data_IF_208996643087
#
_entry.id   IF_208996643087
#
_cell.length_a   1.000
_cell.length_b   1.000
_cell.length_c   1.000
_cell.angle_alpha   90.00
_cell.angle_beta   90.00
_cell.angle_gamma   90.00
#
_symmetry.space_group_name_H-M   'P 1'
#
loop_
_entity.id
_entity.type
_entity.pdbx_description
1 polymer ?
#
# COMPACT_ATOMS: atom_id res chain seq x y z
N UNK A 1 5.38 31.34 -5.61
CA UNK A 1 7.17 30.40 -5.05
C UNK A 1 7.13 30.16 -3.50
N UNK A 2 6.24 28.84 -3.58
CA UNK A 2 6.17 28.38 -2.24
C UNK A 2 7.49 27.50 -1.39
N UNK A 3 8.76 28.41 -1.09
CA UNK A 3 9.81 27.99 -0.67
C UNK A 3 9.91 26.54 0.04
N UNK A 4 9.96 25.02 -0.82
CA UNK A 4 10.36 23.97 -0.67
C UNK A 4 10.92 24.08 0.92
N UNK A 5 10.44 23.87 2.24
CA UNK A 5 11.48 23.38 3.54
C UNK A 5 12.00 22.26 3.24
N UNK A 6 13.40 22.33 2.95
CA UNK A 6 14.06 21.15 3.00
C UNK A 6 14.46 21.16 4.54
N UNK A 7 14.20 20.78 5.34
CA UNK A 7 14.20 20.42 6.77
C UNK A 7 14.97 19.44 6.84
N UNK A 8 15.96 18.80 7.19
CA UNK A 8 16.43 17.00 7.75
C UNK A 8 15.41 16.29 8.40
N UNK A 9 13.68 16.89 9.03
CA UNK A 9 13.40 16.43 9.56
C UNK A 9 12.04 16.31 9.35
N UNK A 10 11.12 16.42 8.00
CA UNK A 10 9.94 16.82 7.83
C UNK A 10 9.16 15.37 7.81
N UNK A 11 8.02 15.67 8.50
CA UNK A 11 7.34 14.55 8.97
C UNK A 11 7.31 13.59 7.59
N UNK A 12 6.90 12.42 7.53
CA UNK A 12 7.19 11.64 6.12
C UNK A 12 5.30 10.79 6.43
N UNK A 13 4.62 11.39 5.07
CA UNK A 13 3.47 10.27 5.19
C UNK A 13 2.89 8.92 4.18
N UNK A 14 3.10 7.43 5.21
CA UNK A 14 2.69 6.68 4.88
C UNK A 14 1.18 6.64 4.35
N UNK A 15 1.14 5.83 3.14
CA UNK A 15 -0.44 5.32 2.61
C UNK A 15 -0.24 4.12 2.83
N UNK A 16 -1.50 3.61 3.44
CA UNK A 16 -1.75 1.94 3.59
C UNK A 16 -2.23 1.03 2.33
N UNK A 17 -1.91 0.32 2.37
CA UNK A 17 -2.85 -0.66 1.26
C UNK A 17 -2.83 -2.09 1.70
N UNK A 18 -4.17 -2.39 1.90
CA UNK A 18 -4.44 -3.94 2.56
C UNK A 18 -4.69 -4.91 1.41
N UNK A 19 -3.88 -6.20 1.13
CA UNK A 19 -4.11 -6.85 0.47
C UNK A 19 -5.22 -8.04 0.98
N UNK A 20 -5.15 -7.66 2.37
CA UNK A 20 -6.46 -9.11 2.69
C UNK A 20 -7.94 -9.09 2.83
N UNK A 21 -8.63 -9.64 2.03
CA UNK A 21 -9.92 -9.34 2.32
C UNK A 21 -10.77 -9.61 3.50
N UNK A 22 -9.94 -9.97 4.41
CA UNK A 22 -10.61 -9.70 6.17
C UNK A 22 -10.02 -8.38 6.76
N UNK A 23 -9.47 -7.42 5.89
CA UNK A 23 -8.81 -6.28 6.39
C UNK A 23 -10.47 -5.47 7.41
N UNK A 24 -10.25 -4.86 8.48
CA UNK A 24 -10.96 -4.26 9.50
C UNK A 24 -11.96 -3.46 8.33
N UNK A 25 -11.24 -2.93 7.66
CA UNK A 25 -11.41 -1.69 7.14
C UNK A 25 -12.11 -1.58 5.67
N UNK A 26 -13.39 -2.10 5.23
CA UNK A 26 -13.22 -2.73 3.49
C UNK A 26 -12.99 -1.45 2.42
N UNK A 27 -12.73 -0.41 3.00
CA UNK A 27 -12.36 0.56 1.68
C UNK A 27 -11.05 0.68 1.71
N UNK A 28 -10.15 0.23 2.56
CA UNK A 28 -9.09 0.09 2.39
C UNK A 28 -8.19 -1.31 2.11
N UNK A 29 -8.76 -2.44 1.86
CA UNK A 29 -8.95 -3.64 0.67
C UNK A 29 -8.37 -3.11 -0.61
N UNK A 30 -8.34 -3.49 -1.49
CA UNK A 30 -7.95 -3.97 -2.85
C UNK A 30 -7.43 -5.10 -3.61
N UNK A 31 -8.17 -4.83 -4.48
CA UNK A 31 -7.75 -6.07 -5.77
C UNK A 31 -6.28 -6.05 -6.57
N UNK A 32 -5.52 -6.88 -6.95
CA UNK A 32 -4.59 -6.81 -7.06
C UNK A 32 -3.89 -6.16 -8.31
N UNK A 33 -5.36 -5.77 -9.36
CA UNK A 33 -5.47 -4.86 -10.79
C UNK A 33 -5.65 -3.69 -9.98
N UNK A 34 -6.30 -3.44 -8.85
CA UNK A 34 -6.38 -1.61 -9.02
C UNK A 34 -5.37 -0.85 -7.78
N UNK A 35 -4.25 -1.94 -7.50
CA UNK A 35 -3.12 -1.67 -6.65
C UNK A 35 -2.29 -0.28 -7.32
N UNK A 36 -1.70 -0.70 -8.91
CA UNK A 36 -1.04 0.55 -9.19
C UNK A 36 -1.63 2.06 -9.30
N UNK A 37 -3.04 1.88 -9.32
CA UNK A 37 -4.16 3.04 -9.50
C UNK A 37 -3.72 3.60 -7.90
N UNK A 38 -4.36 3.10 -7.09
CA UNK A 38 -4.65 3.05 -5.87
C UNK A 38 -3.26 3.95 -5.39
N UNK A 39 -1.49 3.20 -5.23
CA UNK A 39 -0.55 3.35 -5.14
C UNK A 39 -0.19 4.99 -5.71
N UNK A 40 -0.26 5.13 -7.15
CA UNK A 40 -0.60 6.36 -7.91
C UNK A 40 -0.87 7.52 -7.22
N UNK A 41 -2.79 7.48 -6.87
CA UNK A 41 -3.22 8.42 -5.92
C UNK A 41 -2.42 8.34 -4.70
N UNK A 42 -2.27 7.79 -4.23
CA UNK A 42 -1.73 8.02 -2.83
C UNK A 42 -0.37 8.71 -2.96
N UNK A 43 0.72 8.56 -4.01
CA UNK A 43 2.22 9.28 -3.97
C UNK A 43 1.14 10.49 -4.42
N UNK A 44 0.16 11.49 -5.38
CA UNK A 44 -0.18 12.43 -6.14
C UNK A 44 -0.67 13.10 -4.86
N UNK A 45 -1.24 12.38 -3.78
CA UNK A 45 -1.84 12.64 -2.39
C UNK A 45 -0.75 13.19 -1.89
N UNK A 46 0.25 12.80 -1.93
CA UNK A 46 1.88 13.01 -1.30
C UNK A 46 2.07 12.10 -0.63
N UNK A 47 1.85 11.04 -0.54
CA UNK A 47 2.39 9.91 0.25
C UNK A 47 3.84 9.61 -0.21
N UNK A 48 4.90 9.98 0.98
CA UNK A 48 6.49 9.44 0.80
C UNK A 48 6.42 8.06 1.01
N UNK A 49 5.64 6.98 1.62
CA UNK A 49 5.96 5.78 1.64
C UNK A 49 4.41 4.85 1.33
N UNK A 50 4.41 3.82 1.06
CA UNK A 50 3.29 3.02 0.68
C UNK A 50 3.68 1.82 1.69
N UNK A 51 2.82 1.35 2.51
CA UNK A 51 2.63 0.07 3.24
C UNK A 51 1.73 -1.31 2.83
N UNK A 52 2.08 -1.65 2.64
CA UNK A 52 1.41 -2.96 2.32
C UNK A 52 0.86 -3.92 2.93
N UNK A 53 0.10 -4.59 3.36
CA UNK A 53 -0.32 -5.83 4.40
C UNK A 53 -0.87 -7.24 3.71
N UNK A 54 0.11 -7.67 3.30
CA UNK A 54 -0.79 -8.69 3.07
C UNK A 54 -1.64 -9.79 3.78
N UNK A 55 -1.48 -9.24 5.39
CA UNK A 55 -2.59 -10.67 6.33
C UNK A 55 -3.13 -9.48 7.27
N UNK A 56 -4.12 -9.55 7.48
CA UNK A 56 -4.82 -8.76 8.80
C UNK A 56 -4.40 -8.81 9.89
N UNK A 57 -4.36 -7.98 10.52
CA UNK A 57 -4.02 -7.96 12.13
C UNK A 57 -5.28 -7.98 12.90
N UNK A 58 -6.78 -7.17 12.53
CA UNK A 58 -7.92 -7.39 12.98
C UNK A 58 -8.07 -8.45 14.31
N UNK A 59 -8.72 -7.62 15.25
CA UNK A 59 -9.72 -9.03 16.18
C UNK A 59 -10.54 -10.17 14.81
N UNK A 60 -10.53 -11.06 15.39
CA UNK A 60 -10.83 -12.18 15.43
C UNK A 60 -10.33 -12.37 12.99
N UNK A 61 -9.38 -11.88 12.63
CA UNK A 61 -9.06 -12.23 11.89
C UNK A 61 -8.57 -13.61 11.25
N UNK A 62 -8.09 -14.35 10.39
CA UNK A 62 -7.58 -15.61 10.33
C UNK A 62 -6.47 -15.82 10.29
N UNK A 63 -5.42 -16.26 11.04
CA UNK A 63 -3.93 -16.52 10.82
C UNK A 63 -3.68 -17.34 9.81
N UNK A 64 -3.13 -17.17 8.95
CA UNK A 64 -2.73 -17.63 7.66
C UNK A 64 -0.93 -17.92 7.56
N UNK A 65 -0.97 -19.11 6.97
CA UNK A 65 0.88 -19.40 7.02
C UNK A 65 1.57 -18.88 6.37
N UNK A 66 2.46 -18.64 6.51
CA UNK A 66 3.48 -17.75 5.27
C UNK A 66 3.86 -17.59 4.12
N UNK A 67 3.26 -19.26 3.55
CA UNK A 67 3.19 -19.28 2.00
C UNK A 67 1.68 -18.75 1.10
N UNK A 68 0.39 -18.20 2.27
CA UNK A 68 -0.05 -17.72 1.53
C UNK A 68 0.21 -16.26 2.02
N UNK A 69 0.34 -16.07 2.64
CA UNK A 69 0.90 -14.25 2.61
C UNK A 69 1.83 -14.12 1.68
N UNK A 70 2.95 -14.85 1.87
CA UNK A 70 3.77 -14.81 0.66
C UNK A 70 2.68 -14.71 -0.87
N UNK A 71 2.25 -15.53 -1.13
CA UNK A 71 1.60 -15.56 -1.95
C UNK A 71 0.28 -14.45 -2.47
N UNK A 72 0.00 -13.99 -1.68
CA UNK A 72 -0.87 -12.57 -1.58
C UNK A 72 -0.19 -11.29 -2.02
N UNK A 73 1.38 -11.36 -1.14
CA UNK A 73 1.96 -10.37 -1.65
C UNK A 73 3.09 -10.40 -3.46
N UNK A 74 2.96 -11.28 -3.73
CA UNK A 74 3.80 -11.58 -5.16
C UNK A 74 2.50 -11.16 -6.21
N UNK A 75 1.19 -11.67 -5.71
CA UNK A 75 0.04 -11.26 -6.79
C UNK A 75 0.03 -9.69 -6.99
N UNK A 76 0.53 -9.09 -5.44
CA UNK A 76 0.43 -7.75 -5.62
C UNK A 76 1.55 -6.98 -5.92
N UNK A 77 2.72 -7.32 -5.80
CA UNK A 77 4.08 -6.89 -6.49
C UNK A 77 3.99 -7.38 -8.05
N UNK A 78 3.35 -8.60 -8.82
CA UNK A 78 3.06 -8.53 -10.33
C UNK A 78 2.59 -7.48 -10.92
N UNK A 79 1.04 -6.48 -10.38
CA UNK A 79 0.55 -6.19 -11.11
C UNK A 79 1.25 -4.40 -11.19
N UNK A 80 2.52 -3.97 -9.86
CA UNK A 80 2.91 -3.17 -10.03
C UNK A 80 4.19 -3.60 -11.06
N UNK A 81 4.43 -4.53 -11.29
CA UNK A 81 5.94 -4.58 -12.41
C UNK A 81 5.52 -3.35 -13.79
N UNK A 82 6.56 -2.37 -13.89
CA UNK A 82 6.55 -1.43 -14.87
C UNK A 82 6.02 -0.28 -14.37
N UNK A 83 5.41 -0.07 -13.14
CA UNK A 83 5.14 1.46 -12.55
C UNK A 83 6.12 1.91 -12.35
N UNK A 84 6.20 3.04 -12.96
CA UNK A 84 7.34 3.94 -12.67
C UNK A 84 6.63 5.72 -12.22
N UNK A 85 7.36 5.99 -11.78
CA UNK A 85 7.13 7.55 -10.94
C UNK A 85 6.93 8.09 -12.38
N UNK A 86 5.87 8.89 -13.07
CA UNK A 86 6.02 10.05 -13.85
C UNK A 86 6.80 11.08 -13.16
N UNK A 87 7.67 11.63 -13.83
CA UNK A 87 8.94 12.41 -13.21
C UNK A 87 8.37 13.90 -13.75
#
# INVERSE_FOLDING_TARGET
MEAKRKGRNMTKIMGVVNLSSESFYRGSYYPPEQIPDIITKMVDEGADIVDMGARSTAPGSPIIGVDEELARMKRAMESLQGLRKSV
#
